data_IF_611375634803
#
_entry.id   IF_611375634803
#
_cell.length_a   1.000
_cell.length_b   1.000
_cell.length_c   1.000
_cell.angle_alpha   90.00
_cell.angle_beta   90.00
_cell.angle_gamma   90.00
#
_symmetry.space_group_name_H-M   'P 1'
#
loop_
_entity.id
_entity.type
_entity.pdbx_description
1 polymer ?
#
# COMPACT_ATOMS: atom_id res chain seq x y z
N UNK A 1 12.01 -10.75 0.75
CA UNK A 1 10.75 -11.54 -0.19
C UNK A 1 9.91 -10.53 -0.82
N UNK A 2 9.36 -11.32 -2.20
CA UNK A 2 8.16 -10.48 -2.74
C UNK A 2 6.82 -11.42 -3.08
N UNK A 3 5.74 -10.82 -2.65
CA UNK A 3 4.57 -11.82 -2.67
C UNK A 3 3.92 -11.06 -3.70
N UNK A 4 3.62 -11.67 -4.71
CA UNK A 4 3.14 -11.39 -5.74
C UNK A 4 1.30 -11.29 -5.36
N UNK A 5 0.60 -10.20 -5.54
CA UNK A 5 -1.22 -10.30 -5.36
C UNK A 5 -1.82 -9.74 -6.89
N UNK A 6 -2.69 -10.68 -6.72
CA UNK A 6 -3.49 -10.23 -8.25
C UNK A 6 -4.35 -9.35 -8.08
N UNK A 7 -4.52 -8.45 -8.21
CA UNK A 7 -5.43 -7.09 -8.21
C UNK A 7 -6.07 -6.61 -6.70
N UNK A 8 -7.56 -6.80 -6.62
CA UNK A 8 -7.85 -6.44 -5.68
C UNK A 8 -7.85 -7.44 -4.77
N UNK A 9 -7.73 -7.52 -3.56
CA UNK A 9 -8.08 -8.35 -2.70
C UNK A 9 -9.47 -8.31 -2.04
N UNK A 10 -9.89 -9.84 -1.33
CA UNK A 10 -11.18 -9.71 -0.64
C UNK A 10 -11.33 -8.73 0.28
N UNK A 11 -12.59 -7.81 -0.07
CA UNK A 11 -13.03 -6.96 1.01
C UNK A 11 -13.49 -7.79 2.24
N UNK A 12 -12.80 -7.99 3.43
CA UNK A 12 -13.17 -8.71 4.65
C UNK A 12 -13.96 -8.36 5.18
N UNK A 13 -14.69 -7.12 5.50
CA UNK A 13 -15.57 -6.20 6.05
C UNK A 13 -17.10 -6.51 5.68
N UNK A 14 -16.49 -6.90 4.10
CA UNK A 14 -18.40 -7.58 3.58
C UNK A 14 -18.62 -8.74 3.49
N UNK A 15 -17.37 -9.52 3.63
CA UNK A 15 -17.43 -11.53 3.45
C UNK A 15 -17.60 -12.10 4.42
N UNK A 16 -18.42 -13.15 4.07
CA UNK A 16 -18.37 -14.01 5.28
C UNK A 16 -17.21 -14.87 5.41
N UNK A 17 -17.20 -15.53 6.95
CA UNK A 17 -16.18 -15.82 7.43
C UNK A 17 -15.73 -17.52 6.14
N UNK A 18 -16.85 -17.81 5.90
CA UNK A 18 -16.62 -19.11 4.85
C UNK A 18 -15.41 -18.49 3.79
N UNK A 19 -16.78 -17.80 3.17
CA UNK A 19 -15.90 -16.98 1.89
C UNK A 19 -14.01 -16.27 2.01
N UNK A 20 -13.69 -15.72 3.30
CA UNK A 20 -12.46 -15.44 3.72
C UNK A 20 -11.65 -16.82 3.69
N UNK A 21 -11.57 -18.06 4.49
CA UNK A 21 -11.32 -19.15 4.91
C UNK A 21 -11.01 -19.38 3.35
N UNK A 22 -12.20 -19.85 2.36
CA UNK A 22 -11.55 -20.57 1.07
C UNK A 22 -10.56 -18.86 0.25
N UNK A 23 -10.77 -18.39 0.45
CA UNK A 23 -9.61 -17.43 -0.39
C UNK A 23 -7.95 -17.50 -0.22
N UNK A 24 -7.59 -18.23 -1.53
CA UNK A 24 -6.48 -18.71 -1.56
C UNK A 24 -5.41 -17.51 -1.12
N UNK A 25 -5.88 -15.91 -1.49
CA UNK A 25 -4.75 -14.95 -1.70
C UNK A 25 -4.68 -14.62 -0.15
N UNK A 26 -6.20 -14.31 0.64
CA UNK A 26 -5.74 -14.04 2.16
C UNK A 26 -5.07 -15.20 2.60
N UNK A 27 -5.27 -16.56 2.77
CA UNK A 27 -4.86 -17.38 3.36
C UNK A 27 -3.14 -17.90 3.14
N UNK A 28 -2.97 -17.32 1.89
CA UNK A 28 -1.22 -17.32 1.49
C UNK A 28 -0.86 -16.43 2.37
N UNK A 29 -1.42 -14.87 2.34
CA UNK A 29 -0.47 -13.76 3.03
C UNK A 29 -0.28 -13.94 4.26
N UNK A 30 -1.43 -14.69 5.07
CA UNK A 30 -1.41 -15.40 6.50
C UNK A 30 -0.18 -16.00 6.76
N UNK A 31 0.21 -17.42 5.56
CA UNK A 31 0.79 -17.97 5.82
C UNK A 31 2.45 -17.33 5.77
N UNK A 32 2.21 -16.60 4.50
CA UNK A 32 3.67 -15.18 4.66
C UNK A 32 4.69 -14.79 5.57
N UNK A 33 3.60 -14.34 5.87
CA UNK A 33 3.32 -13.39 7.13
C UNK A 33 4.32 -14.45 8.59
N UNK A 34 3.74 -15.47 8.92
CA UNK A 34 4.39 -16.61 10.01
C UNK A 34 3.01 -16.18 10.89
N UNK A 35 1.54 -15.71 10.52
CA UNK A 35 0.62 -15.44 11.88
C UNK A 35 -0.23 -16.87 11.87
N UNK A 36 -0.61 -17.12 13.31
CA UNK A 36 -1.55 -17.95 13.54
C UNK A 36 -2.49 -17.98 13.92
N UNK A 37 -3.73 -18.60 13.11
CA UNK A 37 -5.11 -18.44 12.79
C UNK A 37 -6.17 -19.18 13.57
N UNK A 38 -7.14 -18.67 14.39
CA UNK A 38 -8.12 -19.31 15.19
C UNK A 38 -9.12 -19.69 13.79
N UNK A 39 -9.35 -21.31 13.53
CA UNK A 39 -9.80 -21.28 12.45
C UNK A 39 -11.43 -21.25 12.38
N UNK A 40 -12.36 -20.68 13.71
CA UNK A 40 -13.32 -20.59 14.16
C UNK A 40 -13.98 -19.09 14.07
N UNK A 41 -12.82 -18.31 14.30
CA UNK A 41 -12.82 -16.76 14.16
C UNK A 41 -12.24 -16.55 13.51
N UNK A 42 -11.20 -17.01 12.40
CA UNK A 42 -10.45 -15.88 12.09
C UNK A 42 -9.89 -15.20 12.21
N UNK A 43 -9.44 -15.25 13.71
CA UNK A 43 -8.13 -14.18 14.43
C UNK A 43 -6.97 -14.44 14.33
N UNK A 44 -6.52 -13.54 13.69
CA UNK A 44 -5.05 -13.65 13.70
C UNK A 44 -4.26 -13.14 15.12
N UNK A 45 -3.45 -14.68 15.25
CA UNK A 45 -2.20 -14.03 16.39
C UNK A 45 -0.66 -14.35 15.59
N UNK A 46 0.49 -13.23 16.51
CA UNK A 46 1.57 -13.59 15.98
C UNK A 46 2.39 -13.52 17.80
N UNK A 47 3.40 -14.10 17.41
CA UNK A 47 4.93 -14.25 18.05
C UNK A 47 5.69 -13.38 17.54
N UNK A 48 6.57 -12.58 18.48
CA UNK A 48 7.54 -11.41 16.94
C UNK A 48 8.96 -12.49 16.95
N UNK A 49 8.67 -13.43 17.28
CA UNK A 49 9.60 -14.94 17.02
C UNK A 49 9.36 -15.32 15.52
N UNK A 50 8.01 -15.93 15.57
CA UNK A 50 7.24 -16.17 14.31
C UNK A 50 7.52 -15.47 13.21
N UNK A 51 7.26 -14.03 13.21
CA UNK A 51 7.28 -13.31 12.34
C UNK A 51 8.03 -13.74 11.07
N UNK A 52 8.12 -13.93 9.84
CA UNK A 52 9.16 -14.69 8.81
C UNK A 52 9.70 -12.86 8.46
N UNK A 53 9.59 -12.17 8.06
CA UNK A 53 9.79 -10.77 7.75
C UNK A 53 9.46 -9.20 8.83
N UNK A 54 10.63 -8.57 9.15
CA UNK A 54 10.57 -7.42 10.28
C UNK A 54 9.98 -6.27 9.49
N UNK A 55 9.06 -6.24 8.20
CA UNK A 55 8.50 -5.10 7.59
C UNK A 55 7.85 -6.11 6.93
N UNK A 56 6.16 -5.35 6.32
CA UNK A 56 5.33 -5.78 5.38
C UNK A 56 5.45 -4.93 4.49
N UNK A 57 5.26 -4.58 3.42
CA UNK A 57 5.67 -3.37 2.80
C UNK A 57 5.15 -3.19 1.30
N UNK A 58 3.48 -2.92 1.63
CA UNK A 58 2.69 -3.08 0.43
C UNK A 58 2.89 -1.92 -0.46
N UNK A 59 3.13 -2.59 -1.95
CA UNK A 59 3.57 -1.55 -3.01
C UNK A 59 2.18 -2.05 -4.20
N UNK A 60 1.99 -0.62 -4.89
CA UNK A 60 1.07 -1.05 -5.76
C UNK A 60 1.19 0.59 -6.66
N UNK A 61 0.48 0.40 -7.53
CA UNK A 61 0.21 1.56 -8.40
C UNK A 61 0.04 2.87 -7.90
N UNK A 62 0.37 4.00 -8.21
CA UNK A 62 -0.01 5.41 -7.46
C UNK A 62 -1.26 6.22 -8.25
N UNK A 63 -2.03 4.96 -8.60
CA UNK A 63 -3.22 5.36 -9.19
C UNK A 63 -4.26 5.66 -8.13
N UNK A 64 -5.77 5.56 -8.68
CA UNK A 64 -7.02 5.21 -7.62
C UNK A 64 -7.41 3.74 -7.54
N UNK A 65 -6.96 2.72 -8.44
CA UNK A 65 -6.80 1.15 -8.58
C UNK A 65 -5.84 1.05 -7.29
N UNK A 66 -4.89 1.38 -7.32
CA UNK A 66 -3.62 1.03 -6.31
C UNK A 66 -3.64 1.32 -5.24
N UNK A 67 -3.93 2.82 -4.71
CA UNK A 67 -4.94 3.18 -3.39
C UNK A 67 -5.95 2.13 -3.12
N UNK A 68 -7.11 1.85 -3.72
CA UNK A 68 -8.06 0.81 -3.46
C UNK A 68 -7.55 -0.61 -2.86
N UNK A 69 -6.33 -0.96 -3.61
CA UNK A 69 -5.70 -2.02 -2.99
C UNK A 69 -4.98 -1.94 -1.81
N UNK A 70 -4.51 -0.98 -1.70
CA UNK A 70 -3.78 -0.76 -0.21
C UNK A 70 -4.91 -0.52 0.82
N UNK A 71 -6.00 -0.15 0.36
CA UNK A 71 -6.63 0.07 1.39
C UNK A 71 -7.84 -0.90 1.95
N UNK A 72 -7.74 -2.25 0.74
CA UNK A 72 -8.21 -3.91 0.94
C UNK A 72 -7.48 -4.43 2.00
N UNK A 73 -5.48 -3.83 1.48
CA UNK A 73 -5.11 -4.99 2.78
C UNK A 73 -4.85 -4.39 3.93
N UNK A 74 -4.99 -2.64 4.01
CA UNK A 74 -4.97 -2.68 5.78
C UNK A 74 -6.17 -2.86 6.38
N UNK A 75 -7.61 -2.96 5.49
CA UNK A 75 -8.85 -3.28 6.01
C UNK A 75 -8.34 -4.79 6.40
N UNK A 76 -7.80 -6.01 5.88
CA UNK A 76 -7.32 -7.14 6.06
C UNK A 76 -6.60 -6.95 7.12
N UNK A 77 -5.21 -6.46 7.65
CA UNK A 77 -4.68 -6.62 8.44
C UNK A 77 -5.40 -5.66 9.99
N UNK A 78 -6.20 -4.56 9.51
CA UNK A 78 -7.01 -3.75 10.50
C UNK A 78 -7.99 -4.93 11.39
N UNK A 79 -8.42 -5.48 10.90
CA UNK A 79 -9.62 -6.38 10.54
C UNK A 79 -9.49 -7.94 11.77
N UNK A 80 -8.23 -8.51 11.28
CA UNK A 80 -7.78 -9.97 12.03
C UNK A 80 -6.25 -9.80 12.44
N UNK A 81 -5.82 -8.66 12.48
CA UNK A 81 -4.52 -8.40 13.42
C UNK A 81 -4.04 -6.92 13.40
N UNK A 82 -4.77 -6.11 14.26
CA UNK A 82 -4.57 -4.86 14.43
C UNK A 82 -2.93 -4.58 14.78
N UNK A 83 -2.62 -5.49 15.53
CA UNK A 83 -1.62 -5.48 15.99
C UNK A 83 0.02 -5.65 15.51
N UNK A 84 -0.37 -5.67 14.31
CA UNK A 84 1.08 -5.59 13.11
C UNK A 84 1.35 -3.91 12.63
N UNK A 85 -0.11 -3.36 12.68
CA UNK A 85 -0.10 -1.99 12.66
C UNK A 85 0.57 -1.11 13.70
N UNK A 86 -0.29 -1.58 14.94
CA UNK A 86 0.26 -0.67 16.13
C UNK A 86 1.75 -0.91 16.40
N UNK A 87 2.41 -2.14 16.46
CA UNK A 87 3.49 -2.98 17.00
C UNK A 87 4.55 -2.86 15.24
N UNK A 88 4.29 -1.70 14.54
CA UNK A 88 5.23 -0.94 13.29
C UNK A 88 5.28 -1.75 12.20
N UNK A 89 4.96 -2.65 12.25
CA UNK A 89 5.09 -3.84 11.11
C UNK A 89 5.03 -3.66 9.42
N UNK A 90 3.91 -2.42 9.94
CA UNK A 90 3.16 -2.36 8.21
C UNK A 90 3.52 -0.90 7.57
N UNK A 91 3.93 -1.00 6.17
CA UNK A 91 3.96 0.07 5.88
C UNK A 91 4.27 0.16 4.51
N UNK A 92 4.22 1.66 3.89
CA UNK A 92 3.53 1.65 2.04
C UNK A 92 4.29 1.96 1.94
N UNK A 93 4.64 1.19 0.98
CA UNK A 93 5.41 1.83 -0.78
C UNK A 93 5.26 3.02 -1.47
N UNK A 94 6.25 3.70 -1.57
CA UNK A 94 6.08 4.81 -2.64
C UNK A 94 6.94 4.38 -3.66
N UNK A 95 6.23 4.01 -4.68
CA UNK A 95 6.94 3.95 -6.40
C UNK A 95 7.27 5.27 -6.78
N UNK A 96 8.42 5.34 -7.30
CA UNK A 96 8.50 6.62 -8.26
C UNK A 96 7.59 7.25 -8.95
N UNK A 97 7.14 8.15 -8.79
CA UNK A 97 6.60 9.05 -10.56
C UNK A 97 7.33 9.50 -11.54
N UNK A 98 8.55 9.75 -11.40
CA UNK A 98 9.21 9.84 -12.43
C UNK A 98 10.28 9.26 -12.62
N UNK A 99 11.23 8.97 -14.12
CA UNK A 99 12.06 8.60 -14.26
C UNK A 99 13.07 9.53 -15.34
N UNK A 100 14.35 10.33 -14.66
CA UNK A 100 14.79 11.38 -15.02
C UNK A 100 16.13 10.72 -16.19
N UNK A 101 16.19 10.60 -17.12
CA UNK A 101 16.99 10.22 -18.34
C UNK A 101 18.72 11.01 -18.73
N UNK A 102 19.30 11.17 -17.79
CA UNK A 102 20.64 12.10 -18.30
C UNK A 102 21.95 10.93 -19.09
N UNK A 103 21.87 11.57 -20.17
CA UNK A 103 23.09 10.82 -21.00
C UNK A 103 22.80 9.22 -21.64
N UNK A 104 23.16 8.25 -21.62
CA UNK A 104 22.75 6.90 -22.54
C UNK A 104 22.31 6.24 -21.09
N UNK A 105 22.60 6.14 -20.15
CA UNK A 105 22.22 5.02 -18.95
C UNK A 105 22.37 5.49 -17.62
N UNK A 106 21.84 7.12 -17.03
CA UNK A 106 22.25 7.63 -16.10
C UNK A 106 20.60 7.92 -15.90
N UNK A 107 20.32 7.05 -14.78
CA UNK A 107 18.55 7.44 -14.04
C UNK A 107 18.44 7.85 -13.11
N UNK A 108 18.01 9.11 -12.78
CA UNK A 108 17.24 9.63 -11.59
C UNK A 108 15.77 8.96 -10.95
N UNK A 109 15.46 8.33 -10.26
CA UNK A 109 13.75 8.63 -9.97
C UNK A 109 13.48 9.61 -9.04
N UNK A 110 12.19 9.97 -9.23
CA UNK A 110 11.71 11.10 -8.31
C UNK A 110 10.43 10.72 -8.34
N UNK A 111 10.01 11.04 -6.68
CA UNK A 111 9.09 10.11 -6.13
C UNK A 111 7.70 10.92 -6.36
N UNK A 112 7.89 11.85 -6.57
CA UNK A 112 6.52 13.40 -6.71
C UNK A 112 6.93 14.67 -7.55
N UNK A 113 5.81 15.30 -7.79
CA UNK A 113 5.94 16.32 -8.63
C UNK A 113 7.16 17.42 -8.34
N UNK A 114 7.06 17.76 -6.28
CA UNK A 114 8.12 18.44 -6.16
C UNK A 114 9.41 18.14 -6.22
N UNK A 115 9.39 17.28 -6.06
CA UNK A 115 10.97 16.51 -6.28
C UNK A 115 11.47 16.90 -7.67
N UNK A 116 10.43 16.38 -8.80
CA UNK A 116 10.76 17.05 -10.13
C UNK A 116 10.55 18.64 -10.18
N UNK A 117 10.29 19.60 -9.39
CA UNK A 117 10.43 20.68 -9.88
C UNK A 117 11.64 21.63 -8.87
N UNK A 118 11.91 20.51 -8.09
CA UNK A 118 13.82 21.01 -7.35
C UNK A 118 14.43 20.61 -8.26
N UNK A 119 14.62 19.36 -8.93
CA UNK A 119 15.51 18.62 -9.92
C UNK A 119 15.64 19.52 -11.10
N UNK A 120 14.27 20.39 -11.60
CA UNK A 120 14.87 21.19 -12.44
C UNK A 120 15.49 22.42 -12.48
N UNK A 121 14.88 23.06 -11.18
CA UNK A 121 15.78 24.37 -10.61
C UNK A 121 17.19 23.65 -10.64
N UNK A 122 18.03 23.16 -9.68
CA UNK A 122 19.01 22.40 -9.85
C UNK A 122 19.90 21.96 -11.06
N UNK A 123 19.39 21.82 -12.18
CA UNK A 123 19.49 21.06 -13.68
C UNK A 123 19.53 22.48 -14.44
N UNK A 124 19.28 23.39 -14.37
CA UNK A 124 18.97 24.47 -15.34
C UNK A 124 20.22 24.28 -16.13
N UNK A 125 20.23 24.19 -17.54
CA UNK A 125 20.91 24.03 -19.00
C UNK A 125 21.50 22.97 -19.40
N UNK A 126 20.90 21.89 -18.48
CA UNK A 126 21.25 20.29 -18.97
C UNK A 126 20.58 19.77 -19.11
N UNK A 127 20.61 18.75 -20.21
CA UNK A 127 19.92 18.25 -21.17
C UNK A 127 19.92 16.61 -20.66
N UNK A 128 18.32 16.61 -20.19
CA UNK A 128 17.58 15.61 -19.99
C UNK A 128 16.06 14.66 -20.64
N UNK A 129 15.98 13.74 -20.29
CA UNK A 129 14.27 13.40 -20.61
C UNK A 129 13.61 12.98 -19.18
N UNK A 130 12.68 13.35 -19.58
CA UNK A 130 11.30 12.91 -17.80
C UNK A 130 10.49 12.24 -18.85
N UNK A 131 10.43 10.96 -17.99
CA UNK A 131 9.76 9.46 -18.15
C UNK A 131 8.69 9.88 -17.11
N UNK A 132 7.06 9.73 -16.73
CA UNK A 132 6.49 9.81 -16.29
C UNK A 132 6.14 7.58 -16.34
N UNK A 133 6.29 7.27 -14.53
CA UNK A 133 5.85 6.21 -14.75
C UNK A 133 4.81 5.96 -14.13
N UNK A 134 4.16 5.08 -14.78
CA UNK A 134 2.69 4.76 -14.69
C UNK A 134 1.81 3.84 -13.58
N UNK A 135 3.06 2.62 -13.84
CA UNK A 135 2.36 1.40 -12.98
C UNK A 135 3.52 0.48 -12.69
N UNK A 136 3.31 -0.34 -11.68
CA UNK A 136 4.89 -1.22 -11.43
C UNK A 136 4.78 -2.24 -12.28
N UNK A 137 3.33 -2.56 -13.34
CA UNK A 137 4.01 -3.44 -14.41
C UNK A 137 4.77 -3.17 -15.55
N UNK A 138 4.93 -2.00 -15.79
CA UNK A 138 5.95 -1.13 -17.24
C UNK A 138 7.28 -1.14 -16.50
N UNK A 139 7.55 -1.23 -14.82
CA UNK A 139 8.86 -0.91 -14.59
C UNK A 139 9.69 -2.48 -15.07
N UNK A 140 10.75 -1.95 -15.61
CA UNK A 140 12.28 -2.98 -15.44
C UNK A 140 11.57 -3.35 -14.77
N UNK A 141 13.20 -5.03 -14.73
CA UNK A 141 13.83 -5.20 -13.54
C UNK A 141 14.57 -4.47 -12.67
N UNK A 142 15.13 -3.63 -13.74
CA UNK A 142 16.09 -3.06 -12.52
C UNK A 142 15.26 -1.49 -12.21
N UNK A 143 14.47 -0.69 -12.71
CA UNK A 143 13.38 -0.19 -11.94
C UNK A 143 13.26 -0.53 -10.76
N UNK A 144 12.69 -1.90 -10.86
CA UNK A 144 11.69 -2.69 -9.48
C UNK A 144 12.32 -3.44 -8.72
N UNK A 145 13.86 -3.03 -9.03
CA UNK A 145 14.95 -3.35 -7.86
C UNK A 145 14.71 -2.56 -6.93
N UNK A 146 14.76 -1.17 -7.39
CA UNK A 146 14.70 -0.30 -6.29
C UNK A 146 13.49 -0.03 -4.95
N UNK A 147 12.45 -0.38 -5.39
CA UNK A 147 11.64 -0.76 -4.36
C UNK A 147 12.19 -1.73 -3.48
N UNK A 148 12.40 -3.00 -3.80
CA UNK A 148 12.58 -4.05 -2.49
C UNK A 148 14.42 -3.20 -2.55
N UNK A 149 14.74 -2.64 -2.24
CA UNK A 149 16.31 -2.37 -2.18
C UNK A 149 16.12 -1.34 -0.96
N UNK A 150 17.01 -1.88 0.39
CA UNK A 150 16.82 -1.06 1.25
C UNK A 150 17.04 0.48 0.91
N UNK A 151 18.27 0.76 0.60
CA UNK A 151 19.29 2.09 0.51
C UNK A 151 18.37 2.76 -0.87
N UNK A 152 17.16 2.81 -1.03
CA UNK A 152 16.73 2.93 -2.13
C UNK A 152 15.30 3.07 -2.38
N UNK A 153 14.62 2.12 -2.06
CA UNK A 153 13.00 2.54 -1.24
C UNK A 153 12.81 3.42 -0.55
N UNK A 154 10.89 4.36 -0.89
CA UNK A 154 10.80 5.04 0.39
C UNK A 154 9.76 4.24 0.35
N UNK A 155 10.18 4.22 1.98
CA UNK A 155 8.16 3.80 2.67
C UNK A 155 7.77 4.53 3.84
N UNK A 156 6.98 4.30 3.52
CA UNK A 156 6.23 5.40 4.93
C UNK A 156 5.37 4.07 6.15
N UNK A 157 5.64 4.15 7.34
CA UNK A 157 5.45 3.23 8.17
C UNK A 157 3.77 3.85 8.52
N UNK A 158 2.68 2.76 8.47
CA UNK A 158 1.47 2.94 8.98
C UNK A 158 0.84 2.89 10.14
N UNK A 159 0.63 4.17 10.72
CA UNK A 159 0.87 3.94 11.72
C UNK A 159 -0.76 4.52 12.27
N UNK A 160 -1.25 4.53 13.73
CA UNK A 160 -2.58 4.75 13.75
C UNK A 160 -2.77 5.70 15.41
N UNK A 161 -3.32 6.97 15.34
CA UNK A 161 -3.32 7.83 16.34
C UNK A 161 -4.57 7.48 17.39
N UNK A 162 -5.55 7.20 17.12
CA UNK A 162 -6.79 6.47 17.05
C UNK A 162 -7.34 5.26 17.15
N UNK A 163 -7.35 4.46 17.76
CA UNK A 163 -7.90 3.06 17.71
C UNK A 163 -9.67 3.23 17.61
N UNK A 164 -10.38 3.69 18.08
CA UNK A 164 -11.94 3.77 18.23
C UNK A 164 -12.07 4.34 17.05
N UNK A 165 -10.90 5.97 16.11
CA UNK A 165 -11.85 6.56 15.21
C UNK A 165 -11.32 5.57 14.25
N UNK A 166 -10.14 4.96 14.06
CA UNK A 166 -9.87 3.99 13.28
C UNK A 166 -10.47 3.24 12.64
N UNK A 167 -11.32 2.17 13.52
CA UNK A 167 -12.23 1.16 13.88
C UNK A 167 -13.41 1.65 13.08
N UNK A 168 -14.14 2.54 13.31
CA UNK A 168 -15.17 3.24 12.81
C UNK A 168 -14.75 4.05 11.77
N UNK A 169 -13.41 4.67 10.96
CA UNK A 169 -13.21 4.58 9.51
C UNK A 169 -13.30 3.58 8.68
N UNK A 170 -13.01 2.41 9.13
CA UNK A 170 -13.13 1.24 8.76
C UNK A 170 -14.14 0.69 8.34
N UNK A 171 -14.88 0.79 8.86
CA UNK A 171 -16.42 0.57 8.94
C UNK A 171 -17.05 1.34 8.20
N UNK A 172 -17.03 2.80 8.11
CA UNK A 172 -17.98 3.68 7.25
C UNK A 172 -17.25 3.67 5.85
N UNK A 173 -16.30 3.47 5.50
CA UNK A 173 -15.64 3.00 4.02
C UNK A 173 -15.73 2.00 3.46
N UNK A 174 -15.04 0.36 4.66
CA UNK A 174 -14.74 -0.45 3.66
C UNK A 174 -16.42 -1.80 4.49
N UNK A 175 -16.87 -1.44 5.17
CA UNK A 175 -18.25 -2.08 5.84
C UNK A 175 -18.86 -1.95 4.24
N UNK A 176 -20.61 -2.94 4.50
CA UNK A 176 -21.55 -3.11 4.21
C UNK A 176 -22.49 -1.70 3.74
N UNK A 177 -22.45 -1.30 5.17
CA UNK A 177 -23.39 0.11 4.74
C UNK A 177 -22.77 0.99 3.49
N UNK A 178 -24.02 1.95 3.05
CA UNK A 178 -23.29 2.71 2.23
C UNK A 178 -23.47 4.34 2.26
N UNK A 179 -24.88 4.25 3.76
CA UNK A 179 -24.85 5.76 4.05
C UNK A 179 -23.40 6.02 4.59
N UNK A 180 -22.97 5.46 5.72
CA UNK A 180 -21.74 6.07 6.75
C UNK A 180 -20.32 6.78 5.28
N UNK A 181 -20.81 5.51 4.08
CA UNK A 181 -19.51 6.21 2.97
C UNK A 181 -20.14 7.49 2.64
N UNK A 182 -21.25 7.47 1.95
CA UNK A 182 -21.96 8.41 1.36
C UNK A 182 -21.84 10.11 2.27
N UNK A 183 -22.06 9.69 3.43
CA UNK A 183 -21.85 11.06 4.35
C UNK A 183 -20.24 11.05 4.32
N UNK A 184 -19.47 10.13 4.86
CA UNK A 184 -18.14 10.78 4.74
C UNK A 184 -17.79 11.80 3.53
N UNK A 185 -18.22 11.04 2.28
CA UNK A 185 -17.91 11.60 1.05
C UNK A 185 -18.18 12.90 1.04
N UNK A 186 -19.84 13.03 1.13
CA UNK A 186 -19.78 14.40 1.10
C UNK A 186 -19.46 15.40 2.08
N UNK A 187 -19.10 14.70 3.46
CA UNK A 187 -17.96 15.66 4.71
C UNK A 187 -17.12 16.42 3.94
N UNK A 188 -16.17 15.14 3.04
CA UNK A 188 -14.67 15.73 2.97
C UNK A 188 -14.67 15.73 1.47
N UNK A 189 -15.69 16.47 0.58
CA UNK A 189 -15.56 16.39 -1.29
C UNK A 189 -14.35 18.01 -1.17
N UNK A 190 -14.87 18.82 -0.14
CA UNK A 190 -14.41 20.15 -0.52
C UNK A 190 -13.03 20.30 -0.48
N UNK A 191 -12.32 19.13 0.23
CA UNK A 191 -11.22 18.62 0.33
C UNK A 191 -10.09 17.84 -0.64
N UNK A 192 -11.22 17.11 -0.87
CA UNK A 192 -10.74 15.91 -2.41
C UNK A 192 -10.15 16.89 -3.16
N UNK A 193 -8.68 16.53 -3.28
CA UNK A 193 -7.65 16.31 -4.77
C UNK A 193 -7.85 15.68 -5.72
N UNK A 194 -8.42 15.90 -7.14
CA UNK A 194 -8.59 15.08 -8.11
C UNK A 194 -7.49 15.12 -8.68
N UNK A 195 -6.78 14.12 -9.65
CA UNK A 195 -5.72 14.08 -10.54
C UNK A 195 -6.42 13.71 -11.57
N UNK A 196 -6.28 14.65 -12.18
CA UNK A 196 -7.00 14.81 -13.79
C UNK A 196 -6.13 14.26 -14.66
#
# INVERSE_FOLDING_TARGET
AVLPIRGKILNVRKASLDKIQKNAEIMTMIDAFGLSVDPKTMKLTYHPEDLRYGKIIIESDADVDGAHIKNLFYTFIWTFCPQLIMDGYVYAGVPPLYRITMGKDEHIYLKDDKALEEFKQTHQGKKYQIGRMKGLGEMSAEETSILVDPDKRIIHQVTVEDVKEADKLFDALMGEAITPRKEFIKKYSDTATYSI
#
